data_IF_159045969095
#
_entry.id   IF_159045969095
#
_cell.length_a   1.000
_cell.length_b   1.000
_cell.length_c   1.000
_cell.angle_alpha   90.00
_cell.angle_beta   90.00
_cell.angle_gamma   90.00
#
_symmetry.space_group_name_H-M   'P 1'
#
loop_
_entity.id
_entity.type
_entity.pdbx_description
1 polymer ?
#
# COMPACT_ATOMS: atom_id res chain seq x y z
N UNK A 1 11.05 7.25 5.76
CA UNK A 1 10.81 5.71 5.55
C UNK A 1 11.18 5.64 4.07
N UNK A 2 11.04 4.72 3.94
CA UNK A 2 11.46 3.88 2.34
C UNK A 2 9.48 3.51 1.58
N UNK A 3 9.26 4.06 0.85
CA UNK A 3 7.93 3.74 0.25
C UNK A 3 8.31 3.42 -0.61
N UNK A 4 7.58 1.94 -1.03
CA UNK A 4 7.88 1.63 -2.39
C UNK A 4 6.25 1.55 -2.93
N UNK A 5 6.29 2.26 -4.02
CA UNK A 5 5.17 3.12 -4.73
C UNK A 5 5.05 1.56 -6.23
N UNK A 6 3.62 1.32 -6.44
CA UNK A 6 3.43 0.93 -8.07
C UNK A 6 1.93 0.57 -8.42
N UNK A 7 1.87 1.17 -9.48
CA UNK A 7 0.46 1.14 -10.24
C UNK A 7 0.40 -0.05 -11.47
N UNK A 8 -0.84 -0.18 -11.99
CA UNK A 8 -1.40 -0.23 -13.08
C UNK A 8 -1.66 0.80 -14.41
N UNK A 9 -1.79 1.08 -15.14
CA UNK A 9 -2.35 1.89 -16.06
C UNK A 9 -3.26 3.10 -15.43
N UNK A 10 -3.98 2.14 -15.04
CA UNK A 10 -5.33 3.09 -14.51
C UNK A 10 -4.60 3.98 -13.31
N UNK A 11 -4.11 3.57 -12.52
CA UNK A 11 -2.82 4.28 -11.43
C UNK A 11 -2.23 5.44 -11.40
N UNK A 12 -1.50 5.58 -12.86
CA UNK A 12 -0.35 6.18 -13.20
C UNK A 12 -0.52 7.65 -13.17
N UNK A 13 -1.57 8.18 -13.39
CA UNK A 13 -1.07 9.79 -12.79
C UNK A 13 -1.57 9.95 -11.56
N UNK A 14 -2.33 9.50 -10.72
CA UNK A 14 -2.50 9.33 -9.01
C UNK A 14 -1.36 9.20 -8.42
N UNK A 15 -0.44 8.06 -8.75
CA UNK A 15 1.28 7.64 -8.60
C UNK A 15 2.01 8.87 -8.79
N UNK A 16 2.16 9.40 -9.73
CA UNK A 16 3.24 11.09 -9.93
C UNK A 16 2.55 11.79 -9.05
N UNK A 17 1.50 12.33 -8.82
CA UNK A 17 1.42 12.95 -7.69
C UNK A 17 1.65 12.74 -6.05
N UNK A 18 1.08 11.68 -5.84
CA UNK A 18 2.30 11.05 -4.61
C UNK A 18 3.03 10.92 -4.92
N UNK A 19 4.14 10.68 -5.48
CA UNK A 19 5.44 10.66 -5.60
C UNK A 19 6.27 12.01 -5.59
N UNK A 20 4.92 12.61 -6.45
CA UNK A 20 5.97 14.18 -5.85
C UNK A 20 5.22 14.70 -4.28
N UNK A 21 4.32 14.38 -3.68
CA UNK A 21 4.11 15.08 -2.22
C UNK A 21 4.98 14.38 -1.45
N UNK A 22 5.68 12.98 -1.76
CA UNK A 22 6.37 11.97 -0.55
C UNK A 22 7.60 12.51 -1.11
N UNK A 23 8.06 12.98 -2.15
CA UNK A 23 9.85 13.52 -2.04
C UNK A 23 9.52 15.00 -1.66
N UNK A 24 8.65 16.30 -1.59
CA UNK A 24 8.18 17.06 -1.17
C UNK A 24 8.34 17.13 0.57
N UNK A 25 8.45 15.33 1.19
CA UNK A 25 8.07 15.41 2.74
C UNK A 25 9.16 14.47 2.91
N UNK A 26 10.51 14.60 2.23
CA UNK A 26 11.71 14.11 2.22
C UNK A 26 11.79 12.74 2.23
N UNK A 27 10.54 12.14 1.67
CA UNK A 27 10.65 10.34 1.94
C UNK A 27 11.24 9.32 0.65
N UNK A 28 12.16 8.28 0.74
CA UNK A 28 12.70 7.65 -0.30
C UNK A 28 11.69 7.14 -0.98
N UNK A 29 11.06 6.97 -2.34
CA UNK A 29 10.26 6.77 -2.65
C UNK A 29 11.12 5.47 -3.79
N UNK A 30 10.82 4.61 -4.20
CA UNK A 30 10.92 3.61 -5.07
C UNK A 30 10.02 3.06 -6.20
N UNK A 31 10.16 3.38 -6.91
CA UNK A 31 8.66 3.00 -8.18
C UNK A 31 9.31 2.16 -8.88
N UNK A 32 8.18 1.18 -8.64
CA UNK A 32 7.91 -0.21 -9.29
C UNK A 32 7.04 -0.47 -10.47
N UNK A 33 6.19 0.52 -11.13
CA UNK A 33 6.11 1.32 -12.50
C UNK A 33 4.52 0.86 -12.09
N UNK A 34 3.34 1.31 -13.30
CA UNK A 34 3.76 1.29 -14.51
C UNK A 34 4.62 3.01 -14.49
N UNK A 35 5.41 3.07 -15.57
CA UNK A 35 5.84 4.03 -15.97
C UNK A 35 5.45 5.12 -16.94
N UNK A 36 4.26 4.60 -17.50
CA UNK A 36 3.25 5.38 -18.46
C UNK A 36 2.06 4.97 -18.09
N UNK A 37 1.24 5.72 -19.08
CA UNK A 37 -0.14 4.96 -19.22
C UNK A 37 -0.67 3.94 -20.03
N UNK A 38 0.22 3.31 -20.54
CA UNK A 38 0.23 1.91 -21.64
C UNK A 38 -0.49 0.81 -20.69
N UNK A 39 -1.39 -0.38 -21.43
CA UNK A 39 -1.98 -1.10 -20.36
C UNK A 39 -0.94 -2.24 -19.98
N UNK A 40 -1.00 -2.32 -18.96
CA UNK A 40 -0.09 -3.37 -18.01
C UNK A 40 -1.13 -3.98 -16.86
N UNK A 41 -0.77 -5.42 -16.54
CA UNK A 41 -1.57 -6.31 -15.92
C UNK A 41 -0.78 -5.73 -14.42
N UNK A 42 -1.62 -5.14 -13.26
CA UNK A 42 -1.32 -4.85 -12.01
C UNK A 42 -0.60 -6.17 -11.09
N UNK A 43 -1.17 -7.30 -11.57
CA UNK A 43 -0.03 -8.31 -10.65
C UNK A 43 1.97 -7.99 -10.54
N UNK A 44 2.25 -7.62 -11.57
CA UNK A 44 3.61 -7.31 -11.96
C UNK A 44 4.00 -6.38 -11.41
N UNK A 45 3.35 -5.12 -10.94
CA UNK A 45 3.71 -4.04 -10.04
C UNK A 45 3.59 -4.76 -8.61
N UNK A 46 2.70 -5.03 -8.25
CA UNK A 46 2.20 -6.04 -7.06
C UNK A 46 3.64 -7.03 -6.27
N UNK A 47 4.12 -7.76 -7.62
CA UNK A 47 5.08 -8.66 -6.98
C UNK A 47 6.17 -8.17 -6.92
N UNK A 48 6.78 -6.97 -7.51
CA UNK A 48 8.29 -5.54 -7.50
C UNK A 48 8.01 -5.17 -6.22
N UNK A 49 6.67 -4.68 -5.53
CA UNK A 49 6.47 -3.68 -4.80
C UNK A 49 6.59 -5.05 -3.29
N UNK A 50 6.19 -5.92 -2.85
CA UNK A 50 6.05 -6.94 -2.03
C UNK A 50 7.15 -7.33 -2.22
N UNK A 51 8.44 -7.44 -3.51
CA UNK A 51 9.81 -8.25 -3.07
C UNK A 51 10.62 -7.03 -2.58
N UNK A 52 10.49 -5.57 -2.68
CA UNK A 52 11.11 -4.88 -2.15
C UNK A 52 11.40 -4.73 -0.60
N UNK A 53 9.57 -4.89 -0.53
CA UNK A 53 9.49 -4.39 1.19
C UNK A 53 9.84 -5.56 1.81
N UNK A 54 9.92 -7.18 1.32
CA UNK A 54 10.86 -8.04 1.89
C UNK A 54 12.56 -7.96 2.32
N UNK A 55 12.59 -7.13 1.55
CA UNK A 55 14.70 -7.24 0.64
C UNK A 55 15.03 -5.77 1.53
N UNK A 56 13.75 -4.60 2.06
CA UNK A 56 14.22 -3.35 2.50
C UNK A 56 14.02 -3.35 3.88
N UNK A 57 14.34 -3.53 4.87
CA UNK A 57 14.13 -2.44 6.38
C UNK A 57 13.37 -1.21 5.99
N UNK A 58 12.46 -1.30 6.64
CA UNK A 58 11.77 -0.38 7.69
C UNK A 58 10.86 0.17 5.93
N UNK A 59 10.72 -0.87 4.95
CA UNK A 59 10.07 -0.54 3.66
C UNK A 59 8.08 -0.93 4.15
N UNK A 60 7.34 0.60 3.33
CA UNK A 60 6.18 -0.08 2.99
C UNK A 60 5.88 0.02 1.81
N UNK A 61 4.42 -0.62 1.50
CA UNK A 61 3.92 -0.27 0.49
C UNK A 61 2.71 0.53 -0.61
N UNK A 62 3.05 0.89 -1.53
CA UNK A 62 1.84 1.54 -2.08
C UNK A 62 0.98 1.60 -2.92
N UNK A 63 0.03 0.74 -3.54
CA UNK A 63 -0.67 -0.02 -4.56
C UNK A 63 -1.48 0.57 -4.65
N UNK A 64 -1.83 1.08 -6.47
CA UNK A 64 -2.72 2.08 -7.19
C UNK A 64 -3.14 1.62 -8.42
N UNK A 65 -4.41 0.89 -8.21
CA UNK A 65 -5.26 0.98 -9.87
C UNK A 65 -6.87 1.35 -9.93
N UNK A 66 -7.21 1.40 -11.30
CA UNK A 66 -8.41 1.80 -10.98
C UNK A 66 -9.51 1.76 -9.80
N UNK A 67 -9.75 0.75 -8.95
CA UNK A 67 -10.46 0.60 -7.81
C UNK A 67 -9.65 0.40 -6.59
N UNK A 68 -8.33 -0.03 -6.75
CA UNK A 68 -7.74 -0.40 -5.41
C UNK A 68 -7.80 -2.23 -5.31
N UNK A 69 -9.27 -2.24 -5.59
CA UNK A 69 -9.63 -4.04 -5.47
C UNK A 69 -8.52 -4.96 -5.74
N UNK A 70 -8.19 -5.27 -7.22
CA UNK A 70 -7.07 -5.90 -7.48
C UNK A 70 -5.90 -6.16 -7.19
N UNK A 71 -5.52 -5.13 -6.62
CA UNK A 71 -4.12 -4.61 -6.37
C UNK A 71 -4.06 -5.57 -4.65
N UNK A 72 -5.17 -4.94 -4.04
CA UNK A 72 -5.15 -5.51 -2.46
C UNK A 72 -5.39 -7.02 -2.21
N UNK A 73 -6.26 -7.54 -3.52
CA UNK A 73 -6.60 -9.16 -3.53
C UNK A 73 -5.43 -9.87 -4.02
N UNK A 74 -4.46 -9.15 -4.71
CA UNK A 74 -2.66 -9.75 -5.08
C UNK A 74 -2.30 -9.70 -4.19
N UNK A 75 -2.05 -8.45 -3.24
CA UNK A 75 -1.30 -8.36 -2.50
C UNK A 75 -1.31 -9.61 -1.23
N UNK A 76 -2.41 -9.27 -1.11
CA UNK A 76 -2.44 -10.29 0.37
C UNK A 76 -2.34 -11.90 0.00
N UNK A 77 -1.90 -11.80 -1.35
CA UNK A 77 -1.78 -13.88 -1.14
C UNK A 77 0.04 -13.86 -0.85
N UNK A 78 0.61 -12.63 -0.87
CA UNK A 78 2.27 -12.74 -0.14
C UNK A 78 2.22 -13.07 1.28
N UNK A 79 2.32 -13.83 1.89
CA UNK A 79 3.12 -14.19 3.32
C UNK A 79 3.38 -12.99 3.84
N UNK A 80 2.71 -12.72 4.94
CA UNK A 80 3.30 -11.34 5.69
C UNK A 80 2.92 -9.95 5.29
N UNK A 81 2.22 -9.96 4.11
CA UNK A 81 1.31 -8.54 3.59
C UNK A 81 0.19 -8.56 4.30
N UNK A 82 0.11 -7.29 4.25
CA UNK A 82 -1.47 -6.67 5.32
C UNK A 82 -1.52 -5.67 4.03
N UNK A 83 -2.29 -5.95 2.98
CA UNK A 83 -2.61 -4.55 2.03
C UNK A 83 -3.99 -4.73 2.54
N UNK A 84 -4.08 -3.14 2.65
CA UNK A 84 -5.48 -2.53 3.19
C UNK A 84 -6.08 -1.48 1.70
N UNK A 85 -7.31 -1.50 0.99
CA UNK A 85 -8.27 -1.00 0.44
C UNK A 85 -8.40 0.36 1.08
N UNK A 86 -8.38 1.67 0.63
CA UNK A 86 -8.55 2.76 1.48
C UNK A 86 -8.87 3.64 0.66
N UNK A 87 -10.36 4.49 1.28
CA UNK A 87 -10.91 5.90 0.31
C UNK A 87 -11.04 6.81 1.32
N UNK A 88 -10.43 6.52 2.82
CA UNK A 88 -11.12 7.87 3.46
C UNK A 88 -9.88 7.99 4.37
N UNK A 89 -9.76 8.99 5.94
CA UNK A 89 -8.29 9.33 6.40
C UNK A 89 -8.95 8.62 7.99
N UNK A 90 -10.32 8.24 8.10
CA UNK A 90 -10.34 6.97 9.29
C UNK A 90 -9.87 5.56 9.50
N UNK A 91 -10.09 5.33 8.24
CA UNK A 91 -9.90 3.69 7.78
C UNK A 91 -8.12 3.63 7.13
N UNK A 92 -7.85 4.83 7.32
CA UNK A 92 -6.22 5.09 6.71
C UNK A 92 -5.06 5.12 8.24
N UNK A 93 -5.71 6.11 9.06
CA UNK A 93 -5.09 5.46 10.39
C UNK A 93 -5.46 4.31 11.00
N UNK A 94 -6.56 4.16 11.03
CA UNK A 94 -6.89 2.31 11.98
C UNK A 94 -5.98 1.25 11.40
N UNK A 95 -5.61 1.22 10.21
CA UNK A 95 -5.52 0.11 9.29
C UNK A 95 -3.87 0.28 9.96
N UNK A 96 -3.07 1.63 9.90
CA UNK A 96 -2.07 1.26 10.51
C UNK A 96 -2.07 0.89 12.02
N UNK A 97 -2.93 1.82 13.08
CA UNK A 97 -2.97 1.84 14.18
C UNK A 97 -3.12 0.18 14.83
N UNK A 98 -3.72 -0.46 13.90
CA UNK A 98 -4.97 -1.85 14.50
C UNK A 98 -4.15 -3.19 13.66
N UNK A 99 -4.57 -2.79 12.23
CA UNK A 99 -3.36 -4.22 11.40
C UNK A 99 -1.92 -4.37 11.39
N UNK A 100 -1.61 -3.11 11.80
CA UNK A 100 0.38 -2.72 11.08
C UNK A 100 -0.01 -3.05 9.25
N UNK A 101 -1.10 -2.59 8.87
CA UNK A 101 -0.92 -2.40 7.42
C UNK A 101 0.92 -2.09 6.95
N UNK A 102 0.89 -2.90 6.57
CA UNK A 102 2.50 -2.69 5.51
C UNK A 102 1.68 -2.06 4.13
N UNK A 103 1.22 -2.14 3.36
CA UNK A 103 1.02 -2.05 2.06
C UNK A 103 -0.54 -1.37 1.79
N UNK A 104 -0.38 -0.10 1.45
CA UNK A 104 -1.80 0.67 1.33
C UNK A 104 -2.19 0.82 -0.22
N UNK A 105 -3.23 0.29 -0.23
CA UNK A 105 -3.86 0.61 -1.65
C UNK A 105 -5.03 1.27 -1.82
N UNK A 106 -4.93 1.90 -2.71
CA UNK A 106 -5.67 3.20 -3.40
C UNK A 106 -6.53 2.96 -4.87
N UNK A 107 -7.85 3.45 -5.07
CA UNK A 107 -8.08 3.21 -6.11
C UNK A 107 -8.71 4.52 -7.06
N UNK A 108 -7.91 4.96 -8.05
CA UNK A 108 -7.72 6.09 -8.91
C UNK A 108 -9.05 6.58 -9.40
N UNK A 109 -9.86 5.38 -9.89
CA UNK A 109 -11.17 5.91 -10.41
C UNK A 109 -12.18 5.93 -8.64
N UNK A 110 -11.58 6.15 -7.73
CA UNK A 110 -12.67 5.76 -7.02
C UNK A 110 -11.96 7.13 -5.57
N UNK A 111 -11.53 7.51 -5.54
CA UNK A 111 -10.58 8.73 -5.05
C UNK A 111 -10.17 9.87 -5.73
N UNK A 112 -10.81 10.78 -4.86
CA UNK A 112 -9.86 12.69 -5.76
C UNK A 112 -8.26 12.61 -5.38
N UNK A 113 -7.62 12.95 -6.12
CA UNK A 113 -5.74 12.95 -5.84
C UNK A 113 -5.57 14.05 -4.61
N UNK A 114 -6.05 14.60 -4.01
CA UNK A 114 -5.69 15.83 -2.90
C UNK A 114 -6.24 14.50 -1.41
N UNK A 115 -7.28 14.07 -2.15
CA UNK A 115 -8.02 13.48 -0.83
C UNK A 115 -7.22 12.31 -0.45
N UNK A 116 -6.47 11.26 -1.51
CA UNK A 116 -5.71 10.19 -2.19
C UNK A 116 -4.55 10.82 -1.15
N UNK A 117 -3.50 11.71 -1.15
CA UNK A 117 -2.57 12.37 -0.95
C UNK A 117 -2.89 12.39 0.66
N UNK A 118 -3.98 12.83 1.02
CA UNK A 118 -4.16 13.29 2.50
C UNK A 118 -4.49 11.80 3.15
N UNK A 119 -4.69 10.82 2.31
CA UNK A 119 -4.82 9.03 2.81
C UNK A 119 -3.28 8.54 3.13
N UNK A 120 -2.65 8.80 1.88
CA UNK A 120 -1.23 8.29 2.18
C UNK A 120 -0.86 8.76 3.20
N UNK A 121 -0.56 10.22 3.36
CA UNK A 121 -0.11 11.16 4.87
C UNK A 121 -0.52 10.71 6.09
N UNK A 122 -1.60 10.84 6.53
CA UNK A 122 -2.63 9.94 7.40
C UNK A 122 -1.80 8.46 8.00
N UNK A 123 -1.78 7.54 6.62
CA UNK A 123 -1.19 6.25 7.08
C UNK A 123 -0.35 5.95 7.24
N UNK A 124 1.18 6.85 6.45
CA UNK A 124 2.49 6.93 6.96
C UNK A 124 2.97 7.61 8.39
N UNK A 125 2.16 8.44 8.57
CA UNK A 125 2.12 9.55 10.24
C UNK A 125 1.24 8.47 10.99
N UNK A 126 0.57 7.54 11.12
CA UNK A 126 0.14 6.66 12.20
C UNK A 126 1.11 5.71 12.68
N UNK A 127 1.18 5.44 13.94
CA UNK A 127 2.30 4.29 14.59
C UNK A 127 1.14 3.03 15.01
N UNK A 128 1.58 1.99 14.88
CA UNK A 128 1.48 0.80 15.29
C UNK A 128 0.77 0.71 16.78
N UNK A 129 -0.26 0.68 17.22
CA UNK A 129 -0.40 0.21 18.70
C UNK A 129 -0.31 -1.08 19.77
N UNK A 130 0.22 -1.79 18.85
CA UNK A 130 0.43 -3.41 19.37
C UNK A 130 -0.69 -3.76 20.21
N UNK A 131 -0.39 -4.59 21.62
CA UNK A 131 -1.50 -5.01 22.83
C UNK A 131 -2.17 -5.97 22.02
N UNK A 132 -3.46 -5.46 22.29
CA UNK A 132 -5.03 -6.19 21.70
C UNK A 132 -4.52 -6.57 20.53
N UNK A 133 -3.95 -5.41 20.09
CA UNK A 133 -4.08 -5.95 18.06
C UNK A 133 -2.90 -6.36 17.69
N UNK A 134 -1.92 -6.51 18.42
CA UNK A 134 -1.10 -8.01 18.13
C UNK A 134 -1.58 -9.04 18.13
N UNK A 135 -2.41 -9.37 18.99
CA UNK A 135 -2.98 -10.48 19.28
C UNK A 135 -3.70 -11.22 17.83
N UNK A 136 -4.20 -9.96 17.26
CA UNK A 136 -5.18 -10.28 16.07
C UNK A 136 -4.20 -10.29 15.15
N UNK A 137 -2.93 -9.81 14.95
CA UNK A 137 -2.13 -9.78 13.76
C UNK A 137 -1.65 -10.92 13.91
N UNK A 138 -1.39 -11.64 14.68
CA UNK A 138 -0.62 -12.76 15.61
C UNK A 138 -1.53 -14.06 14.61
N UNK A 139 -3.31 -14.16 14.82
CA UNK A 139 -4.35 -14.46 14.77
C UNK A 139 -3.95 -14.83 12.79
N UNK A 140 -3.73 -13.39 12.48
CA UNK A 140 -3.91 -13.43 10.55
C UNK A 140 -2.48 -13.94 10.16
N UNK A 141 -1.24 -14.27 10.73
CA UNK A 141 0.06 -15.06 10.53
C UNK A 141 0.18 -16.62 10.68
N UNK A 142 -1.28 -16.81 11.77
CA UNK A 142 -1.38 -18.43 11.99
C UNK A 142 -2.30 -19.03 10.46
N UNK A 143 -3.38 -17.99 9.96
CA UNK A 143 -4.06 -18.76 8.88
C UNK A 143 -3.28 -18.50 7.38
N UNK A 144 -2.00 -17.38 7.60
CA UNK A 144 -0.93 -17.98 6.14
C UNK A 144 -0.33 -19.08 6.52
N UNK A 145 -0.01 -19.63 7.98
CA UNK A 145 0.89 -20.49 8.38
C UNK A 145 0.15 -22.07 7.54
N UNK A 146 -1.39 -22.31 8.55
CA UNK A 146 -2.16 -23.03 7.85
C UNK A 146 -2.47 -23.27 6.41
N UNK A 147 -2.07 -22.67 5.59
CA UNK A 147 -2.41 -22.52 4.22
C UNK A 147 -1.42 -23.54 3.34
N UNK A 148 -0.52 -24.20 3.80
CA UNK A 148 0.52 -25.18 3.14
C UNK A 148 -0.01 -25.99 2.73
#
# INVERSE_FOLDING_TARGET
MKIIIGNDHAGYTLKLKIMKYLDEQGHKVIDCGSYNSESMDFPISVDKVVKNIRELDDAVGILICGTGVGMSIAANKYKGIRASLVSDLFTAQMTKEHNDSNVLCLGARTIESNEAISVVNTWISSKYLGGKYEVRNKMINKIEESEK
#
